data_IF_956021588605
#
_entry.id   IF_956021588605
#
_cell.length_a   1.000
_cell.length_b   1.000
_cell.length_c   1.000
_cell.angle_alpha   90.00
_cell.angle_beta   90.00
_cell.angle_gamma   90.00
#
_symmetry.space_group_name_H-M   'P 1'
#
loop_
_entity.id
_entity.type
_entity.pdbx_description
1 polymer ?
#
# COMPACT_ATOMS: atom_id res chain seq x y z
N UNK A 1 -13.24 4.05 40.50
CA UNK A 1 -12.74 5.32 39.76
C UNK A 1 -11.74 5.38 38.30
N UNK A 2 -12.63 5.46 37.28
CA UNK A 2 -12.05 5.15 35.85
C UNK A 2 -11.04 6.40 35.66
N UNK A 3 -9.94 6.36 35.70
CA UNK A 3 -8.85 7.25 35.31
C UNK A 3 -9.33 7.73 33.76
N UNK A 4 -9.88 8.80 33.23
CA UNK A 4 -10.26 9.33 31.97
C UNK A 4 -8.39 9.98 31.48
N UNK A 5 -8.32 8.67 30.48
CA UNK A 5 -6.62 9.05 30.00
C UNK A 5 -7.65 10.43 29.23
N UNK A 6 -6.44 11.47 29.42
CA UNK A 6 -6.50 12.69 28.70
C UNK A 6 -5.64 12.07 27.60
N UNK A 7 -6.23 11.66 26.09
CA UNK A 7 -5.41 11.94 24.83
C UNK A 7 -4.80 13.50 24.24
N UNK A 8 -3.76 13.58 24.14
CA UNK A 8 -3.27 14.64 24.14
C UNK A 8 -3.58 15.10 22.57
N UNK A 9 -4.40 15.52 22.20
CA UNK A 9 -4.41 16.30 21.28
C UNK A 9 -3.31 16.28 19.90
N UNK A 10 -3.10 15.52 19.30
CA UNK A 10 -2.14 15.81 18.45
C UNK A 10 -1.94 16.28 17.65
N UNK A 11 -1.91 17.79 17.43
CA UNK A 11 -2.04 18.90 16.31
C UNK A 11 -1.32 19.34 15.31
N UNK A 12 -0.08 17.94 15.15
CA UNK A 12 0.55 17.85 13.86
C UNK A 12 0.02 16.43 12.98
N UNK A 13 -0.91 15.97 13.76
CA UNK A 13 -1.35 14.59 12.49
C UNK A 13 -0.43 14.33 12.16
N UNK A 14 0.41 13.33 12.57
CA UNK A 14 1.97 12.73 11.83
C UNK A 14 1.37 11.80 11.27
N UNK A 15 -0.16 10.67 11.72
CA UNK A 15 -0.90 9.95 11.02
C UNK A 15 -1.42 10.44 9.73
N UNK A 16 -1.10 11.45 9.36
CA UNK A 16 -2.02 11.70 7.83
C UNK A 16 -0.53 11.93 7.69
N UNK A 17 0.26 12.68 7.87
CA UNK A 17 1.48 12.70 7.29
C UNK A 17 2.52 11.64 6.71
N UNK A 18 2.19 10.38 7.68
CA UNK A 18 2.81 9.36 7.72
C UNK A 18 2.35 8.50 6.46
N UNK A 19 0.67 8.42 6.14
CA UNK A 19 0.01 8.12 5.31
C UNK A 19 0.30 8.86 4.08
N UNK A 20 0.50 10.04 3.74
CA UNK A 20 0.78 10.99 2.35
C UNK A 20 2.25 10.28 2.14
N UNK A 21 3.03 10.19 3.11
CA UNK A 21 4.32 9.65 2.12
C UNK A 21 4.67 8.64 1.88
N UNK A 22 3.90 7.68 1.98
CA UNK A 22 3.55 5.78 2.00
C UNK A 22 2.69 6.04 1.00
N UNK A 23 1.66 6.81 0.50
CA UNK A 23 1.25 6.52 -0.90
C UNK A 23 1.84 7.35 -1.54
N UNK A 24 2.90 8.03 -1.46
CA UNK A 24 4.08 8.28 -2.41
C UNK A 24 4.82 7.14 -2.64
N UNK A 25 5.12 6.31 -2.18
CA UNK A 25 5.78 4.80 -2.04
C UNK A 25 4.98 4.41 -3.07
N UNK A 26 3.86 3.96 -3.22
CA UNK A 26 2.89 3.25 -4.21
C UNK A 26 3.32 4.27 -5.60
N UNK A 27 2.86 5.39 -5.80
CA UNK A 27 3.07 6.54 -6.95
C UNK A 27 4.67 6.34 -7.22
N UNK A 28 5.61 6.13 -6.72
CA UNK A 28 7.07 6.03 -7.26
C UNK A 28 7.06 4.17 -8.10
N UNK A 29 6.26 3.18 -7.35
CA UNK A 29 6.17 2.10 -7.51
C UNK A 29 5.81 1.41 -9.01
N UNK A 30 4.20 2.47 -9.05
CA UNK A 30 3.88 2.18 -10.28
C UNK A 30 4.15 3.27 -11.63
N UNK A 31 5.05 4.24 -11.37
CA UNK A 31 5.71 5.14 -12.29
C UNK A 31 6.81 4.62 -13.10
N UNK A 32 7.96 3.67 -12.13
CA UNK A 32 8.49 2.57 -12.44
C UNK A 32 8.16 1.56 -13.50
N UNK A 33 7.25 1.07 -13.16
CA UNK A 33 6.68 0.57 -13.63
C UNK A 33 5.90 0.68 -15.24
N UNK A 34 5.25 2.01 -15.28
CA UNK A 34 5.07 2.53 -16.27
C UNK A 34 5.80 3.17 -17.40
N UNK A 35 7.46 3.05 -16.57
CA UNK A 35 8.31 4.03 -17.64
C UNK A 35 8.96 2.27 -17.98
N UNK A 36 8.91 1.12 -17.49
CA UNK A 36 9.55 -0.23 -17.72
C UNK A 36 8.58 -0.94 -18.88
N UNK A 37 7.13 -0.53 -18.66
CA UNK A 37 5.87 -1.38 -19.56
C UNK A 37 5.75 -2.41 -18.91
N UNK A 38 6.57 -2.96 -17.93
CA UNK A 38 6.37 -4.16 -16.55
C UNK A 38 6.79 -4.63 -15.69
N UNK A 39 6.36 -5.21 -14.88
CA UNK A 39 6.52 -5.34 -13.61
C UNK A 39 8.35 -6.46 -13.52
N UNK A 40 8.81 -5.84 -12.26
CA UNK A 40 10.74 -6.66 -12.29
C UNK A 40 9.98 -7.94 -11.46
N UNK A 41 10.77 -9.04 -12.12
CA UNK A 41 10.73 -10.33 -11.58
C UNK A 41 9.60 -10.83 -11.36
N UNK A 42 8.71 -11.49 -10.16
CA UNK A 42 7.88 -11.74 -9.78
C UNK A 42 6.63 -11.04 -8.93
N UNK A 43 7.01 -9.80 -9.00
CA UNK A 43 6.43 -8.74 -8.40
C UNK A 43 5.03 -8.49 -9.07
N UNK A 44 3.49 -8.00 -8.45
CA UNK A 44 2.04 -8.11 -8.64
C UNK A 44 1.93 -7.24 -7.27
N UNK A 45 0.94 -6.75 -7.85
CA UNK A 45 0.32 -5.55 -6.73
C UNK A 45 -1.71 -5.87 -6.58
N UNK A 46 -1.56 -6.13 -5.56
CA UNK A 46 -3.39 -5.78 -5.14
C UNK A 46 -3.81 -4.41 -4.60
N UNK A 47 -4.14 -3.82 -5.35
CA UNK A 47 -4.99 -2.48 -4.98
C UNK A 47 -6.52 -2.18 -4.45
N UNK A 48 -6.36 -2.36 -3.37
CA UNK A 48 -7.88 -1.74 -2.74
C UNK A 48 -8.39 -0.50 -3.10
N UNK A 49 -9.41 -0.05 -3.21
CA UNK A 49 -9.29 1.79 -3.37
C UNK A 49 -11.47 1.57 -3.61
N UNK A 50 -11.57 2.90 -2.72
CA UNK A 50 -12.89 3.54 -2.96
C UNK A 50 -13.51 3.78 -4.24
N UNK A 51 -14.64 2.74 -4.43
CA UNK A 51 -15.24 3.14 -5.81
C UNK A 51 -16.06 4.85 -6.01
N UNK A 52 -16.36 5.09 -4.77
CA UNK A 52 -17.09 6.41 -4.69
C UNK A 52 -16.05 7.28 -4.44
N UNK A 53 -14.82 7.27 -4.12
CA UNK A 53 -14.15 8.32 -4.03
C UNK A 53 -14.41 9.53 -5.40
N UNK A 54 -13.90 10.62 -4.57
CA UNK A 54 -13.36 12.01 -5.76
C UNK A 54 -12.51 11.64 -6.22
N UNK A 55 -12.83 12.13 -7.89
CA UNK A 55 -11.88 11.57 -8.96
C UNK A 55 -12.01 10.06 -9.68
N UNK A 56 -12.25 9.54 -9.19
CA UNK A 56 -12.44 7.33 -9.20
C UNK A 56 -13.31 7.68 -10.54
N UNK A 57 -12.95 7.05 -11.88
CA UNK A 57 -13.54 6.54 -13.11
C UNK A 57 -13.67 5.53 -13.56
N UNK A 58 -14.85 4.81 -13.11
CA UNK A 58 -15.11 3.57 -13.71
C UNK A 58 -16.20 3.30 -14.71
N UNK A 59 -16.56 2.27 -15.18
CA UNK A 59 -17.48 2.05 -16.28
C UNK A 59 -18.93 1.97 -14.92
N UNK A 60 -20.01 2.21 -15.55
CA UNK A 60 -21.70 2.41 -14.94
C UNK A 60 -21.68 0.72 -14.25
N UNK A 61 -20.92 -0.37 -15.58
CA UNK A 61 -21.21 -1.65 -14.81
C UNK A 61 -20.43 -2.17 -13.57
N UNK A 62 -18.90 -1.52 -13.55
CA UNK A 62 -18.35 -1.99 -12.38
C UNK A 62 -18.62 -1.28 -11.40
N UNK A 63 -19.34 0.59 -11.31
CA UNK A 63 -19.57 0.85 -10.27
C UNK A 63 -21.18 0.02 -9.52
N UNK A 64 -21.61 -0.13 -10.35
CA UNK A 64 -22.78 -0.98 -10.06
C UNK A 64 -22.19 -2.43 -9.05
N UNK A 65 -21.69 -3.34 -9.71
CA UNK A 65 -20.90 -4.17 -9.20
C UNK A 65 -20.57 -4.22 -7.97
N UNK A 66 -19.17 -3.20 -7.84
CA UNK A 66 -18.43 -2.82 -6.98
C UNK A 66 -18.77 -1.21 -6.39
N UNK A 67 -19.74 -1.51 -5.10
CA UNK A 67 -20.64 -0.14 -4.84
C UNK A 67 -19.35 0.91 -3.84
N UNK A 68 -18.95 0.04 -3.25
CA UNK A 68 -18.19 0.78 -1.90
C UNK A 68 -17.08 0.68 -1.98
N UNK A 69 -16.16 -0.55 -2.24
CA UNK A 69 -14.93 -0.61 -2.77
C UNK A 69 -14.61 -1.64 -4.00
N UNK A 70 -13.52 -1.82 -4.54
CA UNK A 70 -12.96 -2.55 -5.57
C UNK A 70 -11.39 -2.96 -4.75
N UNK A 71 -10.74 -4.26 -5.58
CA UNK A 71 -9.23 -4.80 -5.66
C UNK A 71 -9.08 -4.98 -6.95
N UNK A 72 -8.08 -4.41 -7.25
CA UNK A 72 -7.57 -4.80 -8.96
C UNK A 72 -6.13 -5.24 -8.90
N UNK A 73 -5.89 -6.09 -9.90
CA UNK A 73 -4.53 -7.15 -9.74
C UNK A 73 -4.04 -6.54 -10.65
N UNK A 74 -3.11 -5.76 -10.35
CA UNK A 74 -1.30 -5.47 -11.67
C UNK A 74 -0.75 -6.97 -11.79
N UNK A 75 -0.44 -7.63 -12.94
CA UNK A 75 0.39 -8.82 -12.77
C UNK A 75 0.38 -8.87 -14.56
N UNK A 76 0.26 -9.91 -15.48
CA UNK A 76 0.25 -10.00 -16.77
C UNK A 76 -0.52 -9.37 -17.49
N UNK A 77 -1.44 -8.87 -17.12
CA UNK A 77 -2.15 -8.19 -18.11
C UNK A 77 -2.78 -7.26 -17.75
N UNK A 78 -1.95 -6.15 -18.29
CA UNK A 78 -2.80 -4.72 -17.93
C UNK A 78 -2.03 -3.84 -19.22
N UNK A 79 -2.76 -2.49 -19.50
CA UNK A 79 -2.16 -1.95 -20.65
C UNK A 79 -2.69 -0.18 -20.35
N UNK A 80 -1.68 0.42 -21.00
CA UNK A 80 -2.03 2.01 -20.68
C UNK A 80 -1.93 2.51 -19.51
N UNK A 81 -0.49 1.91 -18.66
CA UNK A 81 -0.38 2.44 -17.23
C UNK A 81 0.05 3.54 -17.60
N UNK A 82 -0.98 4.49 -17.27
CA UNK A 82 -0.19 6.08 -17.08
C UNK A 82 0.02 6.73 -15.62
N UNK A 83 1.01 7.32 -15.01
CA UNK A 83 0.88 7.48 -13.75
C UNK A 83 1.20 8.93 -13.74
N UNK A 84 0.42 9.96 -13.09
CA UNK A 84 0.47 11.62 -12.51
C UNK A 84 0.55 11.60 -11.34
N UNK A 85 0.99 12.99 -10.91
CA UNK A 85 1.03 13.31 -9.08
C UNK A 85 0.10 12.69 -8.64
N UNK A 86 -1.16 13.07 -8.83
CA UNK A 86 -2.28 12.77 -8.02
C UNK A 86 -2.71 11.54 -8.36
N UNK A 87 -3.14 10.92 -9.34
CA UNK A 87 -3.49 9.65 -10.07
C UNK A 87 -2.89 8.44 -11.00
N UNK A 88 -3.63 7.24 -10.85
CA UNK A 88 -2.87 6.86 -12.12
C UNK A 88 -4.39 6.32 -13.08
N UNK A 89 -3.92 6.27 -14.17
CA UNK A 89 -4.74 5.55 -15.58
C UNK A 89 -4.68 3.83 -15.47
N UNK A 90 -5.33 2.82 -15.70
CA UNK A 90 -4.76 1.73 -16.18
C UNK A 90 -5.90 1.29 -17.32
N UNK A 91 -5.71 0.40 -17.82
CA UNK A 91 -6.44 -0.91 -18.64
C UNK A 91 -6.68 -2.02 -18.30
N UNK A 92 -7.49 -2.42 -17.69
CA UNK A 92 -7.62 -3.96 -17.34
C UNK A 92 -8.50 -4.94 -17.90
N UNK A 93 -8.89 -6.19 -18.00
CA UNK A 93 -9.69 -6.90 -18.60
C UNK A 93 -10.96 -7.74 -17.34
N UNK A 94 -11.89 -7.66 -17.49
CA UNK A 94 -13.13 -7.77 -16.53
C UNK A 94 -14.19 -8.71 -17.73
N UNK A 95 -14.23 -10.32 -17.13
CA UNK A 95 -15.03 -10.92 -17.78
C UNK A 95 -14.86 -10.96 -19.23
N UNK A 96 -13.44 -10.65 -19.78
CA UNK A 96 -13.10 -10.36 -21.35
C UNK A 96 -13.49 -9.41 -21.61
N UNK A 97 -14.07 -8.25 -20.64
CA UNK A 97 -14.40 -6.96 -21.55
C UNK A 97 -13.30 -5.84 -21.06
N UNK A 98 -12.40 -5.43 -22.03
CA UNK A 98 -11.35 -4.52 -21.54
C UNK A 98 -11.95 -3.17 -20.91
N UNK A 99 -11.51 -2.48 -20.04
CA UNK A 99 -12.30 -1.85 -19.19
C UNK A 99 -11.12 -0.39 -19.07
N UNK A 100 -11.28 0.77 -18.96
CA UNK A 100 -10.11 1.86 -18.53
C UNK A 100 -10.37 2.52 -17.14
N UNK A 101 -9.72 2.15 -15.99
CA UNK A 101 -9.82 2.91 -14.72
C UNK A 101 -8.81 4.33 -14.71
N UNK A 102 -9.61 5.00 -14.07
CA UNK A 102 -8.88 6.02 -13.10
C UNK A 102 -8.83 6.11 -11.71
N UNK A 103 -7.92 6.15 -11.09
CA UNK A 103 -7.79 6.14 -9.82
C UNK A 103 -6.32 6.62 -9.06
N UNK A 104 -6.97 8.07 -7.87
CA UNK A 104 -6.54 9.24 -7.64
C UNK A 104 -5.83 8.27 -6.42
N UNK A 105 -4.74 8.34 -5.90
CA UNK A 105 -4.22 7.93 -5.19
C UNK A 105 -4.42 7.60 -3.50
N UNK A 106 -5.14 9.43 -2.93
CA UNK A 106 -5.75 9.46 -1.66
C UNK A 106 -7.38 8.04 -1.67
N UNK A 107 -7.54 7.78 -2.75
CA UNK A 107 -8.77 6.91 -3.14
C UNK A 107 -8.15 5.69 -2.31
N UNK A 108 -6.81 5.02 -2.35
CA UNK A 108 -6.41 3.92 -1.96
C UNK A 108 -6.48 3.65 -0.90
N UNK A 109 -7.34 2.39 -0.37
CA UNK A 109 -7.01 1.60 1.06
C UNK A 109 -6.20 0.82 1.29
N UNK A 110 -5.70 0.27 0.21
CA UNK A 110 -4.96 -1.12 0.57
C UNK A 110 -3.87 -1.26 -0.65
N UNK A 111 -2.38 -1.56 -0.09
CA UNK A 111 -1.59 -2.22 -0.85
C UNK A 111 -1.11 -3.39 -0.85
N UNK A 112 -1.40 -4.52 -1.11
CA UNK A 112 -0.45 -5.81 -1.39
C UNK A 112 0.77 -6.23 -2.43
N UNK A 113 1.60 -6.41 -2.38
CA UNK A 113 2.87 -7.64 -2.90
C UNK A 113 3.07 -8.93 -2.34
N UNK A 114 2.44 -10.04 -2.80
CA UNK A 114 2.70 -10.80 -2.12
C UNK A 114 3.83 -11.88 -2.19
N UNK A 115 5.04 -11.43 -3.18
CA UNK A 115 6.06 -11.88 -3.89
C UNK A 115 7.39 -11.47 -2.25
N UNK A 116 6.66 -10.63 -1.38
CA UNK A 116 7.59 -9.58 -0.75
C UNK A 116 7.17 -9.99 0.64
N UNK A 117 5.99 -9.78 0.67
CA UNK A 117 4.67 -10.22 1.53
C UNK A 117 4.38 -8.84 2.52
N UNK A 118 4.46 -7.97 1.21
CA UNK A 118 4.90 -6.58 1.93
C UNK A 118 3.47 -5.71 1.73
N UNK A 119 2.34 -5.21 2.57
CA UNK A 119 1.55 -4.98 2.80
C UNK A 119 1.04 -3.29 3.37
N UNK A 120 0.23 -2.71 3.16
CA UNK A 120 0.04 -1.25 3.35
C UNK A 120 -1.55 -0.73 3.17
N UNK A 121 -2.25 -0.29 4.68
CA UNK A 121 -3.40 -0.23 4.64
C UNK A 121 -3.76 1.47 4.74
N UNK A 122 -4.33 1.96 4.39
CA UNK A 122 -4.75 3.45 4.91
C UNK A 122 -6.06 3.73 5.00
N UNK A 123 -6.31 5.07 5.97
CA UNK A 123 -7.55 5.70 6.32
C UNK A 123 -8.20 6.51 5.14
N UNK A 124 -8.92 6.12 4.32
CA UNK A 124 -9.83 6.93 3.35
C UNK A 124 -10.86 7.25 3.54
N UNK A 125 -11.39 8.73 3.89
CA UNK A 125 -12.09 9.25 4.71
C UNK A 125 -13.26 9.37 3.74
N UNK A 126 -14.34 8.06 3.89
CA UNK A 126 -15.53 8.06 2.85
C UNK A 126 -16.16 9.45 2.78
N UNK A 127 -16.81 9.66 1.47
CA UNK A 127 -17.58 11.21 1.35
C UNK A 127 -19.02 10.77 2.31
N UNK A 128 -19.21 11.41 3.58
CA UNK A 128 -20.08 11.78 4.19
C UNK A 128 -19.80 11.44 5.42
N UNK A 129 -18.74 10.69 6.00
CA UNK A 129 -18.81 10.46 7.30
C UNK A 129 -17.63 10.84 8.41
N UNK A 130 -18.01 11.70 8.81
CA UNK A 130 -16.80 12.14 10.24
C UNK A 130 -15.91 10.82 10.42
N UNK A 131 -14.84 11.32 10.34
CA UNK A 131 -13.45 10.43 10.60
C UNK A 131 -13.63 9.35 11.99
N UNK A 132 -14.02 8.34 11.79
CA UNK A 132 -13.43 7.66 13.03
C UNK A 132 -11.86 7.29 13.44
N UNK A 133 -11.72 7.78 14.57
CA UNK A 133 -10.44 7.83 15.08
C UNK A 133 -9.60 6.33 15.20
N UNK A 134 -9.64 5.68 14.44
CA UNK A 134 -8.53 4.37 14.81
C UNK A 134 -7.58 4.47 13.61
N UNK A 135 -6.62 4.86 13.50
CA UNK A 135 -5.61 4.88 12.46
C UNK A 135 -4.87 4.33 13.15
N UNK A 136 -4.34 2.78 12.86
CA UNK A 136 -3.79 2.23 13.23
C UNK A 136 -2.78 2.05 11.68
N UNK A 137 -1.32 2.89 11.64
CA UNK A 137 -0.67 2.53 10.29
C UNK A 137 0.33 1.42 9.97
N UNK A 138 -0.01 0.43 9.66
CA UNK A 138 0.52 -0.60 9.31
C UNK A 138 1.21 -0.99 8.12
N UNK A 139 2.29 -0.81 8.45
CA UNK A 139 3.26 -1.65 7.16
C UNK A 139 4.52 -2.01 7.86
N UNK A 140 4.17 -3.29 7.56
CA UNK A 140 5.37 -4.74 8.07
C UNK A 140 5.43 -5.10 6.81
N UNK A 141 7.31 -5.18 6.79
CA UNK A 141 7.41 -6.38 6.34
C UNK A 141 7.11 -7.88 7.11
N UNK A 142 6.55 -8.69 6.55
CA UNK A 142 5.75 -9.46 7.62
C UNK A 142 7.19 -10.72 7.04
N UNK A 143 8.19 -11.24 7.92
CA UNK A 143 8.71 -12.03 7.81
C UNK A 143 8.18 -13.51 7.13
N UNK A 144 8.71 -14.52 6.15
CA UNK A 144 8.25 -15.52 5.93
C UNK A 144 8.26 -16.64 7.15
N UNK A 145 7.60 -16.80 7.91
CA UNK A 145 6.74 -17.88 9.00
C UNK A 145 7.85 -19.43 8.14
N UNK A 146 8.77 -19.38 7.50
CA UNK A 146 9.55 -20.63 7.06
C UNK A 146 9.04 -21.63 7.83
N UNK A 147 7.66 -22.70 7.71
CA UNK A 147 8.17 -23.73 8.66
C UNK A 147 8.86 -24.60 7.89
N UNK A 148 9.97 -24.56 7.64
CA UNK A 148 11.30 -25.38 7.10
C UNK A 148 11.44 -26.67 8.37
N UNK A 149 10.95 -27.74 7.76
CA UNK A 149 11.55 -29.03 8.15
C UNK A 149 12.92 -29.27 7.44
N UNK A 150 13.72 -29.35 8.23
CA UNK A 150 15.56 -29.74 7.99
C UNK A 150 16.08 -30.28 6.91
N UNK A 151 16.67 -30.07 5.90
CA UNK A 151 18.09 -30.70 6.40
C UNK A 151 19.25 -29.83 6.23
N UNK A 152 20.52 -29.95 6.71
CA UNK A 152 21.87 -29.41 7.10
C UNK A 152 22.53 -29.15 5.88
N UNK A 153 23.38 -28.20 5.98
CA UNK A 153 24.62 -27.62 6.00
C UNK A 153 25.25 -27.08 4.70
N UNK A 154 25.56 -25.53 4.64
CA UNK A 154 27.01 -25.89 3.90
C UNK A 154 27.29 -24.56 4.41
N UNK A 155 28.35 -23.84 4.42
CA UNK A 155 29.27 -22.74 4.14
C UNK A 155 29.49 -21.27 3.69
N UNK A 156 29.02 -20.11 3.87
CA UNK A 156 30.11 -19.02 3.35
C UNK A 156 29.58 -17.71 3.48
N UNK A 157 30.62 -16.86 3.90
CA UNK A 157 30.62 -15.60 4.37
C UNK A 157 29.91 -14.55 3.84
N UNK A 158 28.57 -13.52 4.08
CA UNK A 158 29.00 -12.18 3.72
C UNK A 158 28.72 -11.35 4.98
N UNK A 159 29.18 -10.70 5.41
CA UNK A 159 28.42 -9.52 6.30
C UNK A 159 27.91 -8.22 5.77
N UNK A 160 26.49 -8.94 6.60
CA UNK A 160 25.29 -7.60 6.59
C UNK A 160 26.03 -6.59 7.33
N UNK A 161 25.90 -4.83 6.66
CA UNK A 161 26.52 -3.89 7.80
C UNK A 161 25.75 -4.04 8.96
N UNK A 162 26.54 -4.12 10.55
CA UNK A 162 26.37 -3.79 11.30
C UNK A 162 25.61 -2.15 11.71
N UNK A 163 24.34 -2.46 11.70
CA UNK A 163 23.25 -1.25 12.02
C UNK A 163 23.63 -0.87 14.29
N UNK A 164 23.97 0.02 13.91
CA UNK A 164 24.77 0.06 15.17
C UNK A 164 23.50 1.22 15.87
N UNK A 165 23.23 0.33 16.80
CA UNK A 165 21.47 0.39 17.98
C UNK A 165 22.04 1.94 18.78
N UNK A 166 21.35 3.27 18.63
CA UNK A 166 21.61 4.07 19.22
C UNK A 166 21.48 4.14 20.67
N UNK A 167 21.52 2.89 21.08
CA UNK A 167 21.84 3.01 22.93
C UNK A 167 23.07 3.03 23.28
N UNK A 168 24.65 2.80 22.28
CA UNK A 168 25.67 2.79 22.74
C UNK A 168 25.84 3.79 23.46
N UNK A 169 25.43 5.26 23.13
CA UNK A 169 25.77 6.86 23.81
C UNK A 169 25.56 7.22 24.81
N UNK A 170 24.10 6.33 25.55
CA UNK A 170 23.81 6.74 26.59
C UNK A 170 24.02 6.06 27.68
N UNK A 171 25.56 5.91 28.60
CA UNK A 171 25.98 5.52 29.86
C UNK A 171 27.54 5.85 29.81
N UNK A 172 28.78 6.13 30.47
CA UNK A 172 28.34 7.25 31.88
C UNK A 172 29.36 8.31 31.89
N UNK A 173 28.55 9.42 31.65
CA UNK A 173 29.29 10.31 32.92
C UNK A 173 29.37 10.32 33.60
#
# INVERSE_FOLDING_TARGET
MERQEAMGQDHIRYDILAQDALRGVIRKVLSEVAATGRLPGDHHFYITFLTGAPGVRLSQHLKAKYAEQMTIVIQHQFWDLKVTDTSFEIGLSFSDTPEKLVIPFNAIRGFYDPSVNFEMEFDVPAAGEEQVESAEITAYPVEKVETEAKPAAADEEKKAGSVISLDSFRKKQ
#
